data_IF_163167016013
#
_entry.id   IF_163167016013
#
_cell.length_a   1.000
_cell.length_b   1.000
_cell.length_c   1.000
_cell.angle_alpha   90.00
_cell.angle_beta   90.00
_cell.angle_gamma   90.00
#
_symmetry.space_group_name_H-M   'P 1'
#
loop_
_entity.id
_entity.type
_entity.pdbx_description
1 polymer ?
#
# COMPACT_ATOMS: atom_id res chain seq x y z
N UNK A 1 14.08 -12.86 7.37
CA UNK A 1 15.14 -11.78 6.46
C UNK A 1 14.46 -12.56 4.85
N UNK A 2 14.32 -11.99 4.14
CA UNK A 2 14.06 -12.10 2.45
C UNK A 2 15.20 -13.03 1.76
N UNK A 3 15.03 -14.33 1.26
CA UNK A 3 16.26 -15.06 0.41
C UNK A 3 16.38 -13.71 -0.53
N UNK A 4 18.26 -13.35 -0.46
CA UNK A 4 18.84 -12.77 -1.43
C UNK A 4 18.96 -13.27 -2.65
N UNK A 5 18.52 -14.89 -3.16
CA UNK A 5 18.63 -15.03 -4.36
C UNK A 5 16.84 -14.39 -5.30
N UNK A 6 15.91 -14.35 -4.35
CA UNK A 6 15.02 -14.38 -4.58
C UNK A 6 14.72 -12.43 -4.53
N UNK A 7 15.23 -11.71 -4.03
CA UNK A 7 15.45 -10.36 -4.25
C UNK A 7 16.59 -9.99 -5.44
N UNK A 8 17.15 -11.02 -6.36
CA UNK A 8 18.30 -10.75 -7.43
C UNK A 8 17.00 -11.00 -8.39
N UNK A 9 16.44 -12.55 -8.69
CA UNK A 9 15.68 -12.40 -9.34
C UNK A 9 14.08 -11.30 -10.12
N UNK A 10 13.27 -10.86 -8.40
CA UNK A 10 12.45 -9.46 -8.84
C UNK A 10 13.16 -8.57 -9.42
N UNK A 11 14.81 -8.15 -9.09
CA UNK A 11 15.40 -7.01 -9.78
C UNK A 11 15.57 -7.59 -11.17
N UNK A 12 15.17 -8.52 -12.02
CA UNK A 12 15.61 -8.78 -13.18
C UNK A 12 13.79 -8.69 -14.00
N UNK A 13 12.61 -8.62 -13.22
CA UNK A 13 11.70 -8.30 -13.59
C UNK A 13 11.41 -6.68 -13.96
N UNK A 14 10.62 -6.62 -15.14
CA UNK A 14 10.57 -4.69 -15.37
C UNK A 14 9.24 -4.29 -14.76
N UNK A 15 9.00 -3.40 -14.09
CA UNK A 15 8.51 -2.65 -13.24
C UNK A 15 6.74 -3.05 -13.83
N UNK A 16 6.54 -3.26 -14.58
CA UNK A 16 5.25 -4.42 -15.04
C UNK A 16 5.18 -5.57 -14.51
N UNK A 17 5.91 -6.30 -14.63
CA UNK A 17 5.89 -7.44 -13.88
C UNK A 17 5.84 -7.35 -12.57
N UNK A 18 6.92 -7.00 -11.62
CA UNK A 18 7.22 -6.54 -10.64
C UNK A 18 6.08 -6.40 -9.51
N UNK A 19 5.04 -5.10 -10.44
CA UNK A 19 3.66 -5.19 -9.73
C UNK A 19 2.61 -6.45 -9.86
N UNK A 20 2.62 -6.97 -10.73
CA UNK A 20 1.70 -8.08 -11.30
C UNK A 20 2.45 -9.24 -10.14
N UNK A 21 3.48 -9.41 -10.31
CA UNK A 21 4.05 -10.51 -8.39
C UNK A 21 3.63 -9.98 -7.08
N UNK A 22 3.81 -8.77 -7.25
CA UNK A 22 3.27 -7.76 -6.00
C UNK A 22 1.99 -8.16 -5.36
N UNK A 23 0.85 -8.53 -6.78
CA UNK A 23 -0.79 -8.98 -6.61
C UNK A 23 -0.48 -10.15 -6.37
N UNK A 24 0.17 -11.03 -6.98
CA UNK A 24 0.23 -12.12 -7.44
C UNK A 24 0.42 -12.85 -5.67
N UNK A 25 1.64 -12.65 -5.14
CA UNK A 25 2.00 -12.67 -3.97
C UNK A 25 0.95 -11.88 -2.43
N UNK A 26 0.24 -11.17 -2.72
CA UNK A 26 -0.72 -10.13 -1.71
C UNK A 26 -1.63 -11.42 -1.83
N UNK A 27 -2.34 -12.25 -3.20
CA UNK A 27 -3.53 -12.44 -3.30
C UNK A 27 -3.21 -14.61 -2.57
N UNK A 28 -1.76 -14.48 -2.21
CA UNK A 28 -1.79 -15.53 -1.28
C UNK A 28 -1.70 -15.93 0.15
N UNK A 29 -1.95 -14.24 0.49
CA UNK A 29 -2.58 -14.23 2.03
C UNK A 29 -3.97 -14.26 2.00
N UNK A 30 -4.29 -15.18 3.27
CA UNK A 30 -5.53 -14.70 3.97
C UNK A 30 -5.51 -14.00 4.94
N UNK A 31 -6.81 -13.84 5.33
CA UNK A 31 -7.17 -12.44 6.48
C UNK A 31 -6.24 -13.44 7.46
N UNK A 32 -5.89 -14.36 8.18
CA UNK A 32 -5.72 -14.97 9.36
C UNK A 32 -4.40 -15.04 9.14
N UNK A 33 -3.54 -14.77 7.76
CA UNK A 33 -2.51 -14.69 8.27
C UNK A 33 -1.74 -13.26 8.50
N UNK A 34 -2.34 -12.51 8.46
CA UNK A 34 -2.40 -10.98 8.85
C UNK A 34 -3.39 -10.64 10.01
N UNK A 35 -3.73 -11.26 10.87
CA UNK A 35 -5.05 -10.84 11.83
C UNK A 35 -5.15 -8.67 12.14
N UNK A 36 -6.16 -8.28 12.27
CA UNK A 36 -5.91 -6.70 12.43
C UNK A 36 -7.03 -6.89 13.80
N UNK A 37 -6.36 -6.20 14.52
CA UNK A 37 -7.00 -5.79 16.24
C UNK A 37 -8.42 -5.45 15.83
N UNK A 38 -9.53 -5.45 16.68
CA UNK A 38 -10.59 -4.55 16.41
C UNK A 38 -10.49 -2.80 16.75
N UNK A 39 -8.90 -2.60 16.84
CA UNK A 39 -9.23 -1.48 17.42
C UNK A 39 -8.79 -0.82 15.71
N UNK A 40 -8.06 -1.48 14.79
CA UNK A 40 -7.33 -0.92 13.64
C UNK A 40 -8.66 -1.57 12.92
N UNK A 41 -9.46 -2.24 12.90
CA UNK A 41 -10.69 -2.43 11.92
C UNK A 41 -11.62 -1.18 12.47
N UNK A 42 -11.57 -1.07 13.04
CA UNK A 42 -12.54 0.25 13.58
C UNK A 42 -12.07 1.84 12.71
N UNK A 43 -10.79 1.47 13.05
CA UNK A 43 -9.65 2.77 12.74
C UNK A 43 -10.65 2.86 10.95
N UNK A 44 -10.31 1.47 10.10
CA UNK A 44 -10.52 1.57 8.47
C UNK A 44 -11.73 1.79 8.65
N UNK A 45 -13.25 1.30 9.15
CA UNK A 45 -14.34 1.46 9.13
C UNK A 45 -14.29 3.02 9.23
N UNK A 46 -14.09 3.78 9.82
CA UNK A 46 -14.03 5.10 10.33
C UNK A 46 -13.47 5.64 8.89
N UNK A 47 -12.27 5.61 8.50
CA UNK A 47 -11.39 6.41 7.19
C UNK A 47 -12.39 6.02 5.98
N UNK A 48 -12.68 4.92 5.85
CA UNK A 48 -13.56 4.37 4.78
C UNK A 48 -14.85 5.19 4.63
N UNK A 49 -15.67 5.34 5.53
CA UNK A 49 -16.90 6.13 5.64
C UNK A 49 -17.03 7.92 5.62
N UNK A 50 -15.41 8.15 6.26
CA UNK A 50 -15.15 9.86 6.17
C UNK A 50 -14.79 10.06 4.32
N UNK A 51 -14.08 9.14 3.63
CA UNK A 51 -14.10 9.27 2.83
C UNK A 51 -14.96 8.81 1.53
N UNK A 52 -15.91 7.96 1.79
CA UNK A 52 -17.03 8.22 1.18
C UNK A 52 -18.12 9.32 1.25
N UNK A 53 -17.99 10.72 2.75
CA UNK A 53 -19.18 11.28 3.00
C UNK A 53 -17.72 12.52 2.32
N UNK A 54 -16.87 12.09 2.20
CA UNK A 54 -15.85 13.54 1.66
C UNK A 54 -15.06 13.69 0.50
N UNK A 55 -15.50 13.30 -0.28
CA UNK A 55 -15.55 12.59 -1.68
C UNK A 55 -13.95 13.43 -2.24
N UNK A 56 -14.07 15.12 -2.08
CA UNK A 56 -13.30 16.23 -2.23
C UNK A 56 -12.18 16.29 -1.35
N UNK A 57 -12.01 15.83 -0.35
CA UNK A 57 -10.95 15.75 0.84
C UNK A 57 -9.54 15.35 0.33
N UNK A 58 -9.83 14.40 -0.44
CA UNK A 58 -8.25 12.93 -1.48
C UNK A 58 -7.16 14.31 -2.33
N UNK A 59 -5.87 14.31 -2.15
CA UNK A 59 -5.10 14.85 -2.65
C UNK A 59 -4.34 13.71 -3.74
N UNK A 60 -4.26 14.66 -4.86
CA UNK A 60 -3.65 13.75 -6.11
C UNK A 60 -2.18 13.45 -5.44
N UNK A 61 -1.64 12.22 -5.67
CA UNK A 61 -0.30 11.89 -5.29
C UNK A 61 0.49 12.65 -5.96
N UNK A 62 0.64 13.60 -6.80
CA UNK A 62 1.33 14.73 -7.62
C UNK A 62 1.66 16.08 -6.55
N UNK A 63 -0.12 16.72 -6.07
CA UNK A 63 -0.01 17.65 -5.20
C UNK A 63 0.64 17.07 -3.35
N UNK A 64 0.63 15.82 -3.54
CA UNK A 64 1.20 15.13 -1.90
C UNK A 64 2.57 15.50 -1.95
N UNK A 65 3.14 15.04 -2.80
CA UNK A 65 4.33 14.86 -3.04
C UNK A 65 5.19 16.29 -3.42
N UNK A 66 4.62 17.15 -3.86
CA UNK A 66 4.97 18.64 -4.29
C UNK A 66 5.05 19.21 -2.86
N UNK A 67 4.05 19.04 -1.68
CA UNK A 67 3.66 19.43 -0.66
C UNK A 67 4.73 18.67 0.25
N UNK A 68 5.27 17.37 0.28
CA UNK A 68 6.23 16.86 0.68
C UNK A 68 8.12 17.32 0.65
N UNK A 69 8.15 17.83 -0.79
CA UNK A 69 9.38 18.02 -0.99
C UNK A 69 9.57 19.55 -0.65
N UNK A 70 8.24 20.75 -0.80
CA UNK A 70 8.37 21.85 0.50
C UNK A 70 8.77 21.87 1.68
N UNK A 71 8.68 20.59 1.86
CA UNK A 71 8.62 20.22 3.92
C UNK A 71 9.90 19.71 4.02
N UNK A 72 10.99 19.30 2.88
CA UNK A 72 12.32 18.85 3.09
C UNK A 72 12.93 19.99 3.54
N UNK A 73 14.25 19.94 4.43
CA UNK A 73 14.90 21.44 4.50
C UNK A 73 15.98 21.26 3.17
#
# INVERSE_FOLDING_TARGET
>A
MIDATLISKVKELTPAERLEFIEAVWQTMAEEDVPITAAERSLLDTRIADADINPGDESSWSDVRERLKRQLP
#
